data_IF_140955145795
#
_entry.id   IF_140955145795
#
_cell.length_a   1.000
_cell.length_b   1.000
_cell.length_c   1.000
_cell.angle_alpha   90.00
_cell.angle_beta   90.00
_cell.angle_gamma   90.00
#
_symmetry.space_group_name_H-M   'P 1'
#
loop_
_entity.id
_entity.type
_entity.pdbx_description
1 polymer ?
#
# COMPACT_ATOMS: atom_id res chain seq x y z
N UNK A 1 3.46 -8.89 -12.73
CA UNK A 1 3.53 -6.82 -12.92
C UNK A 1 3.06 -6.16 -11.79
N UNK A 2 3.22 -5.15 -11.77
CA UNK A 2 2.78 -4.69 -10.81
C UNK A 2 2.12 -3.27 -11.09
N UNK A 3 0.74 -2.90 -10.70
CA UNK A 3 0.52 -2.08 -10.83
C UNK A 3 -0.20 -1.34 -10.07
N UNK A 4 -0.13 -0.06 -10.53
CA UNK A 4 -0.60 0.80 -9.25
C UNK A 4 -2.14 1.48 -10.23
N UNK A 5 -2.90 2.02 -8.54
CA UNK A 5 -4.39 2.50 -9.08
C UNK A 5 -4.26 3.99 -7.99
N UNK A 6 -4.87 4.70 -8.26
CA UNK A 6 -5.37 5.61 -7.56
C UNK A 6 -6.84 6.40 -7.86
N UNK A 7 -7.59 5.89 -7.32
CA UNK A 7 -8.81 6.61 -6.57
C UNK A 7 -8.81 7.42 -6.10
N UNK A 8 -9.38 8.35 -6.43
CA UNK A 8 -10.09 10.04 -6.58
C UNK A 8 -10.78 10.17 -5.16
N UNK A 9 -11.61 9.40 -5.50
CA UNK A 9 -13.08 9.49 -4.83
C UNK A 9 -12.76 9.15 -3.19
N UNK A 10 -11.75 7.66 -3.05
CA UNK A 10 -11.52 7.36 -1.86
C UNK A 10 -10.28 8.11 -0.79
N UNK A 11 -9.94 8.45 -1.99
CA UNK A 11 -8.46 8.63 -1.50
C UNK A 11 -7.36 7.78 -1.22
N UNK A 12 -7.57 6.56 -1.89
CA UNK A 12 -7.04 5.41 -1.91
C UNK A 12 -5.58 5.47 -3.04
N UNK A 13 -4.67 4.74 -2.48
CA UNK A 13 -3.79 4.38 -3.74
C UNK A 13 -3.22 2.93 -3.20
N UNK A 14 -3.65 2.26 -4.44
CA UNK A 14 -3.10 0.60 -4.28
C UNK A 14 -2.18 0.72 -5.17
N UNK A 15 -1.28 -0.44 -4.68
CA UNK A 15 0.08 -1.17 -5.26
C UNK A 15 -0.26 -2.64 -5.45
N UNK A 16 -0.63 -3.09 -6.80
CA UNK A 16 -0.83 -4.33 -6.76
C UNK A 16 0.38 -5.32 -7.24
N UNK A 17 1.16 -6.16 -6.37
CA UNK A 17 2.41 -6.76 -6.28
C UNK A 17 2.32 -8.15 -6.98
N UNK A 18 0.88 -8.83 -7.03
CA UNK A 18 0.72 -9.94 -7.26
C UNK A 18 -0.46 -10.64 -7.80
N UNK A 19 -0.59 -11.13 -8.63
CA UNK A 19 -2.09 -11.58 -8.97
C UNK A 19 -2.46 -12.85 -8.23
N UNK A 20 -2.49 -12.85 -6.90
CA UNK A 20 -2.61 -13.54 -6.36
C UNK A 20 -3.74 -13.65 -5.42
N UNK A 21 -4.72 -14.19 -5.25
CA UNK A 21 -6.16 -14.13 -4.56
C UNK A 21 -5.40 -13.93 -2.63
N UNK A 22 -5.68 -12.37 -2.15
CA UNK A 22 -5.81 -12.66 -0.75
C UNK A 22 -6.44 -13.35 0.37
N UNK A 23 -5.57 -13.42 1.23
CA UNK A 23 -6.58 -14.20 2.29
C UNK A 23 -6.12 -13.84 3.55
N UNK A 24 -5.29 -12.77 3.65
CA UNK A 24 -5.12 -11.95 4.96
C UNK A 24 -5.01 -10.89 4.83
N UNK A 25 -5.36 -9.84 5.33
CA UNK A 25 -4.85 -8.63 4.80
C UNK A 25 -4.76 -7.93 6.65
N UNK A 26 -3.56 -7.28 6.88
CA UNK A 26 -2.86 -6.18 7.86
C UNK A 26 -2.95 -4.97 7.91
N UNK A 27 -3.75 -4.58 8.65
CA UNK A 27 -3.24 -2.67 9.06
C UNK A 27 -2.28 -2.34 9.60
N UNK A 28 -1.49 -1.68 8.86
CA UNK A 28 -0.80 -0.93 9.81
C UNK A 28 -0.80 0.57 10.03
N UNK A 29 -0.03 0.94 11.27
CA UNK A 29 -0.33 2.22 11.61
C UNK A 29 -0.69 2.94 10.65
N UNK A 30 -1.09 4.40 10.21
CA UNK A 30 -0.79 5.46 9.51
C UNK A 30 -1.61 4.94 8.50
N UNK A 31 -2.71 4.15 8.37
CA UNK A 31 -3.67 3.93 7.64
C UNK A 31 -3.22 3.10 6.21
N UNK A 32 -2.16 2.03 6.24
CA UNK A 32 -1.82 1.24 5.39
C UNK A 32 -1.98 0.00 5.66
N UNK A 33 -2.70 -0.56 4.66
CA UNK A 33 -3.21 -1.69 4.95
C UNK A 33 -2.76 -2.96 3.71
N UNK A 34 -1.58 -4.13 4.05
CA UNK A 34 -1.19 -4.94 3.18
C UNK A 34 -1.61 -6.27 3.49
N UNK A 35 -2.30 -6.86 2.60
CA UNK A 35 -3.22 -8.02 2.18
C UNK A 35 -1.93 -9.28 1.56
N UNK A 36 -1.85 -10.10 2.14
CA UNK A 36 -0.91 -11.77 1.65
C UNK A 36 -1.53 -12.71 1.44
N UNK A 37 -1.18 -13.28 0.45
CA UNK A 37 -1.51 -14.46 0.20
C UNK A 37 -1.46 -15.57 0.75
N UNK A 38 -2.05 -16.81 0.93
CA UNK A 38 -1.68 -18.33 1.62
C UNK A 38 -0.24 -18.74 1.94
N UNK A 39 0.81 -18.32 1.50
CA UNK A 39 1.78 -18.32 1.23
C UNK A 39 2.65 -16.99 2.44
N UNK A 40 1.81 -16.13 2.74
CA UNK A 40 2.09 -15.11 3.46
C UNK A 40 3.10 -14.09 3.25
N UNK A 41 2.49 -13.93 1.67
CA UNK A 41 3.70 -13.11 0.73
C UNK A 41 2.45 -11.68 0.56
N UNK A 42 3.27 -10.54 0.49
CA UNK A 42 2.08 -9.66 0.04
C UNK A 42 2.11 -9.73 -1.50
N UNK A 43 0.38 -9.39 -1.58
CA UNK A 43 0.20 -9.45 -2.59
C UNK A 43 -0.18 -8.03 -3.17
N UNK A 44 -0.48 -6.98 -2.16
CA UNK A 44 -0.83 -5.59 -2.57
C UNK A 44 -1.09 -4.62 -1.40
N UNK A 45 -1.12 -3.27 -1.39
CA UNK A 45 -1.17 -2.53 -0.82
C UNK A 45 -1.70 -1.40 -0.47
N UNK A 46 -2.92 -0.95 0.62
CA UNK A 46 -3.50 0.20 0.24
C UNK A 46 -3.04 1.31 1.04
N UNK A 47 -2.93 2.29 0.53
CA UNK A 47 -2.84 3.44 1.43
C UNK A 47 -3.86 4.50 1.01
N UNK A 48 -4.58 4.61 2.42
CA UNK A 48 -5.59 5.54 2.99
C UNK A 48 -4.90 6.96 3.35
N UNK A 49 -6.02 8.00 2.40
CA UNK A 49 -6.00 9.34 2.31
C UNK A 49 -4.18 9.95 1.77
N UNK A 50 -4.19 9.08 1.06
CA UNK A 50 -2.95 9.50 0.48
C UNK A 50 -2.49 11.30 0.25
N UNK A 51 -3.35 11.98 0.17
CA UNK A 51 -3.16 13.24 -0.24
C UNK A 51 -2.83 14.21 1.07
N UNK A 52 -3.63 13.28 1.84
CA UNK A 52 -3.14 14.12 3.65
C UNK A 52 -1.53 13.48 4.15
N UNK A 53 -0.83 12.32 3.80
CA UNK A 53 0.16 11.86 3.59
C UNK A 53 1.33 12.08 2.68
N UNK A 54 1.06 12.74 1.56
CA UNK A 54 1.77 13.96 0.95
C UNK A 54 2.74 12.74 0.03
N UNK A 55 2.09 11.76 -0.16
CA UNK A 55 2.69 10.71 -1.25
C UNK A 55 2.21 10.88 -2.47
N UNK A 56 1.02 11.47 -2.87
CA UNK A 56 1.12 12.45 -4.31
C UNK A 56 1.22 13.85 -3.96
N UNK A 57 2.60 14.65 -4.56
CA UNK A 57 3.10 15.41 -4.93
C UNK A 57 3.66 16.29 -5.79
N UNK A 58 2.83 17.04 -6.32
CA UNK A 58 2.84 17.94 -7.85
C UNK A 58 3.23 16.46 -8.85
N UNK A 59 1.55 16.04 -9.22
CA UNK A 59 1.56 14.43 -10.02
C UNK A 59 2.54 13.60 -9.71
N UNK A 60 3.17 13.71 -8.56
CA UNK A 60 4.29 12.48 -8.49
C UNK A 60 4.25 12.02 -7.18
N UNK A 61 4.29 10.22 -7.01
CA UNK A 61 4.21 9.32 -5.80
C UNK A 61 5.29 9.30 -5.56
N UNK A 62 5.05 9.77 -4.03
CA UNK A 62 6.36 9.50 -3.18
C UNK A 62 5.80 8.97 -2.16
N UNK A 63 6.78 7.59 -1.81
CA UNK A 63 6.47 6.21 -0.90
C UNK A 63 7.11 6.58 -0.05
N UNK A 64 7.71 6.64 1.09
CA UNK A 64 8.24 6.47 1.88
C UNK A 64 8.06 5.38 2.97
N UNK A 65 8.95 4.70 2.70
CA UNK A 65 8.34 2.99 3.77
C UNK A 65 9.22 3.43 5.56
N UNK A 66 8.84 3.43 6.33
CA UNK A 66 9.53 3.04 7.51
C UNK A 66 9.18 1.75 8.07
N UNK A 67 10.19 0.71 7.53
CA UNK A 67 10.19 -0.69 8.01
C UNK A 67 11.31 -0.90 9.30
N UNK A 68 10.81 -0.98 10.60
CA UNK A 68 11.51 -1.21 11.79
C UNK A 68 12.24 -1.84 11.68
N UNK A 69 11.60 -3.08 11.01
CA UNK A 69 12.49 -4.16 11.41
C UNK A 69 13.96 -3.71 10.73
N UNK A 70 14.17 -2.83 10.33
CA UNK A 70 15.22 -3.02 9.52
C UNK A 70 16.27 -2.31 10.89
N UNK A 71 15.50 -1.54 11.49
CA UNK A 71 16.18 -0.92 12.64
C UNK A 71 16.90 -1.87 13.86
N UNK A 72 16.29 -3.37 13.27
CA UNK A 72 17.10 -4.36 14.06
C UNK A 72 16.38 -4.72 13.54
#
# INVERSE_FOLDING_TARGET
>A
MIKIKYDAETDILTIILKDDAPVDAIEEPGGVIVSYNEREEPVSIEFLNVSTKQILQNGEVNVILQTKQLGG
#
